data_IF_364069671652
#
_entry.id   IF_364069671652
#
_cell.length_a   1.000
_cell.length_b   1.000
_cell.length_c   1.000
_cell.angle_alpha   90.00
_cell.angle_beta   90.00
_cell.angle_gamma   90.00
#
_symmetry.space_group_name_H-M   'P 1'
#
loop_
_entity.id
_entity.type
_entity.pdbx_description
1 polymer ?
#
# COMPACT_ATOMS: atom_id res chain seq x y z
N UNK A 1 32.02 3.73 -7.92
CA UNK A 1 31.07 3.09 -8.08
C UNK A 1 30.08 3.49 -7.91
N UNK A 2 28.63 3.04 -8.68
CA UNK A 2 27.52 2.87 -8.98
C UNK A 2 26.92 2.39 -7.68
N UNK A 3 26.21 3.14 -6.81
CA UNK A 3 25.74 2.27 -5.43
C UNK A 3 24.77 1.00 -6.12
N UNK A 4 24.69 -0.52 -5.36
CA UNK A 4 24.40 -1.65 -5.72
C UNK A 4 22.57 -1.00 -5.87
N UNK A 5 21.81 -1.80 -6.51
CA UNK A 5 20.43 -1.52 -6.08
C UNK A 5 19.57 -2.83 -5.41
N UNK A 6 18.75 -2.58 -4.59
CA UNK A 6 18.25 -3.53 -3.25
C UNK A 6 17.98 -4.62 -4.18
N UNK A 7 17.91 -4.55 -5.14
CA UNK A 7 17.66 -6.21 -5.97
C UNK A 7 19.01 -7.05 -6.26
N UNK A 8 20.23 -6.49 -6.01
CA UNK A 8 21.51 -6.90 -6.31
C UNK A 8 22.01 -7.10 -4.94
N UNK A 9 21.35 -6.45 -3.62
CA UNK A 9 21.78 -6.54 -2.13
C UNK A 9 21.16 -7.73 -1.64
N UNK A 10 19.78 -8.25 -2.48
CA UNK A 10 18.93 -9.27 -2.12
C UNK A 10 19.46 -10.81 -2.65
N UNK A 11 20.00 -10.08 -4.18
CA UNK A 11 20.51 -11.66 -4.82
C UNK A 11 21.56 -12.28 -4.41
N UNK A 12 22.38 -11.48 -3.60
CA UNK A 12 23.62 -11.52 -2.84
C UNK A 12 23.51 -12.61 -1.61
N UNK A 13 22.88 -12.67 -0.50
CA UNK A 13 21.77 -13.32 0.29
C UNK A 13 22.21 -15.04 0.30
N UNK A 14 23.03 -15.40 0.94
CA UNK A 14 22.92 -16.39 1.20
C UNK A 14 22.06 -17.41 1.99
N UNK A 15 21.65 -18.50 1.85
CA UNK A 15 20.86 -19.36 2.63
C UNK A 15 21.24 -19.18 4.08
N UNK A 16 22.12 -19.21 4.26
CA UNK A 16 23.06 -19.11 6.02
C UNK A 16 22.94 -17.43 6.65
N UNK A 17 22.85 -16.64 5.49
CA UNK A 17 22.83 -15.26 6.31
C UNK A 17 21.33 -14.86 6.32
N UNK A 18 20.26 -15.73 5.70
CA UNK A 18 18.91 -15.29 6.47
C UNK A 18 18.62 -15.32 7.83
N UNK A 19 19.08 -16.59 8.33
CA UNK A 19 18.74 -16.33 9.65
C UNK A 19 19.27 -15.33 10.65
N UNK A 20 20.39 -14.78 10.18
CA UNK A 20 21.46 -13.49 10.73
C UNK A 20 20.69 -12.69 10.52
N UNK A 21 20.23 -12.33 9.71
CA UNK A 21 19.50 -11.23 9.70
C UNK A 21 17.67 -10.89 9.63
N UNK A 22 17.18 -11.68 10.19
CA UNK A 22 15.90 -12.09 10.43
C UNK A 22 16.09 -11.46 11.85
N UNK A 23 17.67 -12.55 13.14
CA UNK A 23 17.03 -12.35 13.91
C UNK A 23 18.48 -11.89 14.89
N UNK A 24 19.27 -10.34 14.37
CA UNK A 24 19.93 -9.52 15.19
C UNK A 24 19.63 -8.58 16.31
N UNK A 25 20.42 -7.86 16.63
CA UNK A 25 19.66 -6.58 16.98
C UNK A 25 18.71 -6.09 16.78
N UNK A 26 17.85 -5.08 18.06
CA UNK A 26 16.99 -4.45 17.43
C UNK A 26 16.98 -3.12 17.11
N UNK A 27 16.65 -2.62 16.17
CA UNK A 27 16.65 -1.08 15.70
C UNK A 27 15.84 -0.35 15.76
N UNK A 28 15.46 0.87 16.59
CA UNK A 28 14.31 1.72 16.25
C UNK A 28 14.43 2.96 15.65
N UNK A 29 14.00 3.11 14.20
CA UNK A 29 14.27 4.77 13.51
C UNK A 29 13.03 5.46 14.48
N UNK A 30 13.82 6.65 14.62
CA UNK A 30 13.45 7.54 15.59
C UNK A 30 13.13 8.60 14.03
N UNK A 31 12.38 9.69 14.34
CA UNK A 31 12.64 11.00 13.89
C UNK A 31 13.35 12.13 14.17
N UNK A 32 13.11 13.54 14.04
CA UNK A 32 14.18 14.36 14.33
C UNK A 32 13.69 15.07 15.32
N UNK A 33 12.60 14.60 16.33
CA UNK A 33 11.90 14.98 17.44
C UNK A 33 12.33 13.56 18.58
N UNK A 34 13.26 12.66 17.94
CA UNK A 34 13.25 11.86 18.99
C UNK A 34 11.78 10.82 18.87
N UNK A 35 11.18 11.01 18.13
CA UNK A 35 9.79 10.06 18.65
C UNK A 35 10.26 8.91 17.79
N UNK A 36 9.61 7.49 17.82
CA UNK A 36 9.75 6.34 17.08
C UNK A 36 8.50 6.28 16.23
N UNK A 37 9.26 6.38 14.91
CA UNK A 37 8.65 6.19 13.77
C UNK A 37 8.30 4.87 13.39
N UNK A 38 9.27 3.72 13.43
CA UNK A 38 9.41 2.42 13.64
C UNK A 38 10.37 1.89 14.68
N UNK A 39 9.78 0.37 15.30
CA UNK A 39 10.25 0.05 16.48
C UNK A 39 10.82 -1.34 16.04
N UNK A 40 11.41 -1.85 16.61
CA UNK A 40 12.30 -3.29 16.59
C UNK A 40 12.00 -4.41 15.47
N UNK A 41 12.77 -3.32 14.49
CA UNK A 41 13.57 -3.84 13.17
C UNK A 41 14.52 -4.86 13.50
N UNK A 42 14.92 -5.30 12.78
CA UNK A 42 16.42 -6.01 12.68
C UNK A 42 17.34 -5.32 12.27
N UNK A 43 18.09 -4.81 13.23
CA UNK A 43 19.21 -3.84 12.54
C UNK A 43 20.41 -4.43 11.53
N UNK A 44 20.75 -5.90 11.37
CA UNK A 44 21.20 -6.85 10.69
C UNK A 44 20.51 -6.50 9.03
N UNK A 45 19.08 -7.01 8.81
CA UNK A 45 18.36 -6.75 7.77
C UNK A 45 18.42 -5.07 7.06
N UNK A 46 17.99 -4.23 8.14
CA UNK A 46 17.96 -2.97 6.90
C UNK A 46 19.42 -2.64 7.24
N UNK A 47 20.39 -2.76 7.75
CA UNK A 47 22.16 -2.37 7.47
C UNK A 47 22.16 -3.12 6.34
N UNK A 48 21.93 -4.46 5.98
CA UNK A 48 22.16 -5.11 4.71
C UNK A 48 21.63 -4.70 3.30
N UNK A 49 20.60 -4.09 3.59
CA UNK A 49 19.96 -3.39 2.79
C UNK A 49 20.17 -1.95 2.28
N UNK A 50 20.69 -1.37 3.42
CA UNK A 50 20.63 0.05 3.98
C UNK A 50 22.26 0.71 4.20
N UNK A 51 23.07 1.27 3.51
CA UNK A 51 24.38 1.41 3.51
C UNK A 51 24.23 2.74 4.59
N UNK A 52 23.47 3.67 4.46
CA UNK A 52 23.10 4.55 5.26
C UNK A 52 22.48 4.57 6.05
N UNK A 53 22.13 3.19 6.95
CA UNK A 53 21.78 3.03 8.28
C UNK A 53 22.86 2.31 8.77
N UNK A 54 23.51 1.69 8.15
CA UNK A 54 24.66 1.05 8.12
C UNK A 54 26.03 2.09 9.06
N UNK A 55 25.84 2.73 8.33
CA UNK A 55 27.11 3.92 8.03
C UNK A 55 26.40 4.61 9.78
N UNK A 56 25.04 4.93 9.78
CA UNK A 56 24.58 6.31 10.90
C UNK A 56 23.72 5.77 12.01
N UNK A 57 23.84 4.20 11.80
CA UNK A 57 22.99 4.11 13.11
C UNK A 57 23.83 3.96 14.77
N UNK A 58 23.57 4.66 15.53
CA UNK A 58 24.54 4.49 16.69
C UNK A 58 23.31 3.92 17.68
N UNK A 59 24.35 3.59 19.09
CA UNK A 59 23.84 2.85 19.67
C UNK A 59 24.01 3.39 21.07
N UNK A 60 22.37 3.73 21.59
CA UNK A 60 21.92 4.95 22.84
C UNK A 60 21.61 3.93 24.26
N UNK A 61 21.98 4.26 25.21
CA UNK A 61 21.42 3.46 26.68
C UNK A 61 20.17 3.95 26.58
N UNK A 62 19.15 2.73 27.03
CA UNK A 62 17.57 3.18 27.47
C UNK A 62 18.07 3.44 28.80
N UNK A 63 16.57 3.45 29.49
CA UNK A 63 16.40 3.63 30.77
C UNK A 63 17.01 3.12 31.69
N UNK A 64 17.03 1.97 31.26
CA UNK A 64 17.44 0.86 32.16
C UNK A 64 18.94 0.41 31.79
N UNK A 65 19.62 1.31 31.47
CA UNK A 65 21.41 1.24 30.88
C UNK A 65 21.55 0.31 29.72
N UNK A 66 20.32 -0.52 29.33
CA UNK A 66 20.88 -1.61 28.43
C UNK A 66 21.31 -1.02 26.86
N UNK A 67 21.76 -1.26 25.84
CA UNK A 67 22.45 -0.39 24.60
C UNK A 67 21.18 -0.63 23.91
N UNK A 68 20.15 0.41 23.61
CA UNK A 68 19.48 0.26 22.11
C UNK A 68 19.93 0.51 20.54
N UNK A 69 19.93 0.12 19.70
CA UNK A 69 19.78 0.87 18.25
C UNK A 69 19.11 1.40 17.85
N UNK A 70 19.61 2.49 17.62
CA UNK A 70 18.77 4.22 16.87
C UNK A 70 19.34 4.53 15.56
N UNK A 71 18.13 5.16 14.82
CA UNK A 71 18.74 5.49 13.26
C UNK A 71 17.91 6.87 13.24
N UNK A 72 18.35 7.73 13.35
CA UNK A 72 17.46 8.49 13.23
C UNK A 72 17.83 9.47 11.68
N UNK A 73 16.08 9.15 11.23
CA UNK A 73 15.64 10.32 10.02
C UNK A 73 15.70 11.87 9.71
N UNK A 74 16.67 12.40 8.96
CA UNK A 74 16.44 14.05 8.34
C UNK A 74 14.91 14.44 8.89
N UNK A 75 14.32 15.33 9.28
CA UNK A 75 13.27 16.16 9.23
C UNK A 75 12.83 16.11 7.94
N UNK A 76 11.40 15.88 7.67
CA UNK A 76 10.47 15.48 6.08
C UNK A 76 11.27 14.55 5.24
N UNK A 77 12.21 13.61 6.11
CA UNK A 77 13.03 12.56 4.94
C UNK A 77 12.10 11.47 4.42
N UNK A 78 10.92 11.24 5.86
CA UNK A 78 10.18 9.63 5.22
C UNK A 78 8.87 9.58 6.10
N UNK A 79 8.29 9.12 5.77
CA UNK A 79 6.87 8.79 6.03
C UNK A 79 6.53 7.92 6.71
N UNK A 80 5.76 7.01 8.03
CA UNK A 80 5.73 5.61 8.31
C UNK A 80 5.64 4.22 7.40
N UNK A 81 4.34 4.80 6.48
CA UNK A 81 3.64 4.10 5.97
C UNK A 81 4.74 3.61 4.71
N UNK A 82 5.83 4.48 4.08
CA UNK A 82 6.60 4.58 2.80
C UNK A 82 7.91 2.97 3.36
N UNK A 83 7.89 3.91 4.62
CA UNK A 83 8.92 2.67 5.65
C UNK A 83 8.68 1.65 5.74
N UNK A 84 7.48 1.08 6.42
CA UNK A 84 6.90 0.19 5.98
C UNK A 84 7.03 -1.15 5.24
N UNK A 85 6.56 -0.19 3.67
CA UNK A 85 6.37 -1.11 2.39
C UNK A 85 7.74 -1.11 2.02
N UNK A 86 8.86 -0.39 2.87
CA UNK A 86 10.26 -0.98 1.79
C UNK A 86 10.71 -1.95 3.56
N UNK A 87 10.12 -1.84 4.12
CA UNK A 87 10.97 -2.66 5.60
C UNK A 87 10.03 -4.50 4.81
N UNK A 88 8.54 -4.15 4.86
CA UNK A 88 7.97 -5.51 4.29
C UNK A 88 8.43 -6.17 2.83
N UNK A 89 9.02 -5.34 1.76
CA UNK A 89 9.74 -5.74 0.88
C UNK A 89 11.09 -6.45 1.52
N UNK A 90 11.72 -5.72 1.81
CA UNK A 90 13.07 -6.27 2.48
C UNK A 90 13.02 -7.75 2.96
N UNK A 91 11.81 -8.18 4.01
CA UNK A 91 11.35 -8.93 4.94
C UNK A 91 10.34 -10.24 3.41
N UNK A 92 10.27 -9.71 2.74
CA UNK A 92 9.56 -10.50 1.59
C UNK A 92 10.95 -11.25 0.46
N UNK A 93 11.76 -10.28 0.46
CA UNK A 93 12.48 -10.69 -0.54
C UNK A 93 13.93 -11.58 0.39
N UNK A 94 13.60 -11.95 1.69
CA UNK A 94 14.41 -13.13 2.26
C UNK A 94 13.79 -14.05 2.12
N UNK A 95 12.39 -14.06 1.58
CA UNK A 95 11.01 -15.69 2.01
C UNK A 95 11.68 -16.14 0.88
N UNK A 96 11.54 -15.21 -0.27
CA UNK A 96 11.18 -15.79 -1.50
C UNK A 96 11.89 -15.41 -2.67
N UNK A 97 12.02 -15.25 -3.92
CA UNK A 97 13.33 -15.31 -4.63
C UNK A 97 12.86 -13.82 -4.64
N UNK A 98 14.19 -12.81 -4.98
CA UNK A 98 14.22 -11.67 -4.46
C UNK A 98 13.44 -10.44 -6.06
N UNK A 99 12.65 -10.06 -5.84
CA UNK A 99 12.18 -9.23 -6.93
C UNK A 99 12.10 -7.88 -6.73
N UNK A 100 12.27 -6.98 -8.15
CA UNK A 100 12.45 -5.65 -7.99
C UNK A 100 11.36 -4.92 -7.21
N UNK A 101 11.61 -3.52 -6.40
CA UNK A 101 11.00 -2.55 -5.59
C UNK A 101 10.11 -2.15 -6.78
N UNK A 102 8.62 -2.18 -6.87
CA UNK A 102 7.91 -1.99 -7.75
C UNK A 102 7.02 -0.57 -7.10
N UNK A 103 6.89 0.46 -7.55
CA UNK A 103 5.83 1.16 -7.56
C UNK A 103 4.39 1.11 -6.99
N UNK A 104 3.99 1.64 -5.93
CA UNK A 104 2.50 1.18 -5.79
C UNK A 104 1.81 1.74 -6.86
N UNK A 105 0.61 1.31 -6.93
CA UNK A 105 -0.13 1.97 -8.08
C UNK A 105 -1.09 2.99 -7.39
N UNK A 106 -1.26 3.26 -6.22
CA UNK A 106 -1.62 4.68 -5.52
C UNK A 106 -0.27 5.65 -5.45
N UNK A 107 -0.70 6.64 -5.64
CA UNK A 107 0.61 7.66 -6.11
C UNK A 107 1.07 8.01 -4.52
N UNK A 108 0.21 8.43 -3.60
CA UNK A 108 0.65 9.29 -2.58
C UNK A 108 1.61 7.87 -1.52
N UNK A 109 0.84 6.85 -1.97
CA UNK A 109 1.45 5.68 -1.47
C UNK A 109 3.29 5.50 -2.18
N UNK A 110 3.21 5.65 -3.53
CA UNK A 110 4.21 5.69 -4.22
C UNK A 110 5.46 7.52 -3.82
N UNK A 111 4.87 8.34 -2.81
CA UNK A 111 5.33 9.11 -2.95
C UNK A 111 6.27 8.66 -1.48
N UNK A 112 5.37 8.39 -0.97
CA UNK A 112 5.81 7.61 0.27
C UNK A 112 7.34 6.88 0.54
N UNK A 113 7.22 5.63 -0.74
CA UNK A 113 8.04 4.94 -0.81
C UNK A 113 9.23 5.60 -1.36
N UNK A 114 9.18 6.35 -2.33
CA UNK A 114 10.62 7.48 -2.84
C UNK A 114 11.22 7.63 -1.86
N UNK A 115 9.80 8.28 -0.84
CA UNK A 115 10.96 9.06 -0.14
C UNK A 115 11.60 8.26 0.99
N UNK A 116 11.02 7.10 1.32
CA UNK A 116 11.58 6.14 2.63
C UNK A 116 13.05 5.67 1.68
N UNK A 117 12.75 5.54 0.39
CA UNK A 117 14.19 4.72 -0.24
C UNK A 117 15.30 5.85 -0.56
N UNK A 118 14.87 7.36 -0.48
CA UNK A 118 16.12 7.71 0.00
C UNK A 118 16.80 8.11 1.10
N UNK A 119 15.96 8.01 2.22
CA UNK A 119 16.07 8.03 3.60
C UNK A 119 16.70 7.15 4.05
N UNK A 120 16.66 5.79 3.47
CA UNK A 120 17.30 4.81 3.46
C UNK A 120 18.78 4.55 2.48
N UNK A 121 18.79 5.36 1.83
CA UNK A 121 20.06 5.59 0.59
C UNK A 121 20.09 4.60 -0.14
N UNK A 122 18.79 3.71 -0.46
CA UNK A 122 18.78 3.08 -1.25
C UNK A 122 18.18 3.98 -2.78
N UNK A 123 19.18 4.65 -3.59
CA UNK A 123 18.82 5.35 -4.65
C UNK A 123 18.71 5.20 -5.68
N UNK A 124 18.79 3.44 -6.29
CA UNK A 124 18.58 3.41 -7.74
C UNK A 124 16.79 3.19 -7.32
N UNK A 125 16.74 2.10 -6.58
CA UNK A 125 14.91 1.83 -5.84
C UNK A 125 14.50 3.19 -6.24
N UNK A 126 15.17 4.07 -5.15
CA UNK A 126 14.39 5.63 -5.12
C UNK A 126 13.80 6.23 -6.44
N UNK A 127 14.62 6.32 -7.50
CA UNK A 127 14.75 7.02 -8.62
C UNK A 127 13.61 6.26 -9.63
N UNK A 128 13.63 5.10 -9.81
CA UNK A 128 12.82 4.32 -10.27
C UNK A 128 10.90 4.62 -9.35
N UNK A 129 10.90 4.54 -8.54
CA UNK A 129 9.73 4.60 -7.77
C UNK A 129 9.22 6.36 -8.06
N UNK A 130 9.99 7.51 -8.13
CA UNK A 130 10.30 8.44 -7.65
C UNK A 130 9.81 8.93 -9.27
N UNK A 131 10.17 8.65 -10.31
CA UNK A 131 9.62 8.65 -11.48
C UNK A 131 8.29 7.99 -12.03
N UNK A 132 8.13 7.75 -11.73
CA UNK A 132 6.58 6.55 -11.38
C UNK A 132 5.62 7.34 -10.82
N UNK A 133 5.64 8.78 -10.32
CA UNK A 133 5.25 9.35 -9.31
C UNK A 133 5.27 10.46 -10.03
N UNK A 134 6.36 10.92 -10.67
CA UNK A 134 6.38 12.45 -11.65
C UNK A 134 5.74 12.37 -12.98
N UNK A 135 5.82 11.06 -13.40
CA UNK A 135 5.38 10.45 -14.42
C UNK A 135 3.41 10.46 -14.58
N UNK A 136 3.31 10.40 -13.17
CA UNK A 136 1.95 10.46 -13.18
C UNK A 136 1.32 12.18 -12.69
N UNK A 137 1.77 12.77 -11.88
CA UNK A 137 2.10 14.00 -11.53
C UNK A 137 1.67 15.08 -13.01
N UNK A 138 2.90 14.60 -13.89
CA UNK A 138 3.39 15.44 -15.07
C UNK A 138 2.23 15.11 -15.71
N UNK A 139 0.78 14.41 -15.86
CA UNK A 139 -0.56 14.17 -16.90
C UNK A 139 -1.20 15.52 -15.86
N UNK A 140 -2.08 16.27 -16.95
CA UNK A 140 -3.36 16.99 -16.14
C UNK A 140 -4.57 15.89 -15.64
N UNK A 141 -4.11 16.26 -14.20
CA UNK A 141 -4.82 16.26 -12.80
C UNK A 141 -5.48 17.41 -12.98
N UNK A 142 -7.34 16.22 -12.55
CA UNK A 142 -8.37 17.01 -12.41
C UNK A 142 -8.47 17.73 -10.67
N UNK A 143 -8.77 18.73 -10.77
CA UNK A 143 -8.60 20.20 -9.49
C UNK A 143 -9.03 19.34 -7.98
N UNK A 144 -10.09 18.50 -8.32
CA UNK A 144 -10.75 17.62 -6.85
C UNK A 144 -9.26 16.47 -6.68
N UNK A 145 -8.86 15.79 -7.67
CA UNK A 145 -7.77 15.64 -7.36
C UNK A 145 -6.68 15.76 -6.48
N UNK A 146 -6.18 16.88 -7.09
CA UNK A 146 -5.00 17.70 -6.76
C UNK A 146 -5.42 18.12 -5.59
N UNK A 147 -6.45 18.37 -4.89
CA UNK A 147 -7.12 18.78 -3.44
C UNK A 147 -6.64 17.81 -2.49
N UNK A 148 -7.29 16.43 -3.32
CA UNK A 148 -7.27 14.92 -2.47
C UNK A 148 -5.76 15.18 -2.05
N UNK A 149 -4.78 15.05 -3.21
CA UNK A 149 -3.38 15.09 -3.12
C UNK A 149 -2.69 16.16 -2.30
N UNK A 150 -3.02 17.40 -2.36
CA UNK A 150 -2.84 18.62 -1.72
C UNK A 150 -2.80 17.95 -0.12
N UNK A 151 -3.95 17.48 0.53
CA UNK A 151 -4.09 17.32 1.97
C UNK A 151 -3.56 16.15 2.27
N UNK A 152 -2.99 15.12 0.93
CA UNK A 152 -2.40 13.65 1.84
C UNK A 152 -0.68 14.05 1.56
N UNK A 153 -0.12 14.70 0.63
CA UNK A 153 0.96 14.80 0.52
C UNK A 153 2.01 15.74 1.38
N UNK A 154 2.90 15.85 1.96
CA UNK A 154 4.14 16.51 2.42
C UNK A 154 4.14 17.33 2.03
N UNK A 155 4.27 18.67 2.45
CA UNK A 155 4.38 20.01 1.48
C UNK A 155 5.98 20.45 1.63
N UNK A 156 6.59 20.29 1.89
CA UNK A 156 8.32 20.06 1.99
C UNK A 156 8.92 18.91 0.42
N UNK A 157 7.90 18.95 0.05
CA UNK A 157 8.09 17.86 -1.33
C UNK A 157 8.16 19.06 -2.50
N UNK A 158 8.60 18.14 -3.41
CA UNK A 158 9.03 18.97 -4.52
C UNK A 158 7.50 18.61 -5.70
N UNK A 159 6.93 17.79 -4.88
CA UNK A 159 5.48 16.91 -5.44
C UNK A 159 4.22 18.03 -5.12
N UNK A 160 4.36 18.91 -4.26
CA UNK A 160 3.44 20.07 -3.98
C UNK A 160 3.62 20.82 -5.23
N UNK A 161 5.11 21.24 -5.48
CA UNK A 161 5.34 22.21 -6.66
C UNK A 161 4.51 21.49 -8.11
N UNK A 162 4.72 19.98 -8.63
CA UNK A 162 4.14 19.77 -9.45
C UNK A 162 2.11 19.71 -9.52
N UNK A 163 2.38 19.65 -8.18
CA UNK A 163 1.09 20.02 -8.04
C UNK A 163 -0.05 21.06 -8.53
N UNK A 164 0.80 22.18 -8.36
CA UNK A 164 0.47 23.66 -8.17
C UNK A 164 0.80 23.82 -9.78
N UNK A 165 1.75 23.43 -10.45
CA UNK A 165 2.29 23.69 -12.23
C UNK A 165 0.94 22.80 -12.70
N UNK A 166 0.18 22.20 -11.97
CA UNK A 166 -1.12 21.16 -12.46
C UNK A 166 -2.70 22.36 -12.11
N UNK A 167 -2.21 23.09 -11.39
CA UNK A 167 -3.54 23.39 -10.88
C UNK A 167 -3.49 25.17 -12.04
N UNK A 168 -2.32 25.62 -11.91
CA UNK A 168 -2.42 26.55 -13.07
C UNK A 168 -2.28 26.07 -14.57
N UNK A 169 -2.02 25.06 -15.07
CA UNK A 169 -2.27 24.46 -16.36
C UNK A 169 -3.87 24.13 -16.64
N UNK A 170 -4.97 24.02 -15.45
CA UNK A 170 -6.23 23.85 -15.65
C UNK A 170 -6.82 25.32 -16.27
N UNK A 171 -6.08 26.43 -16.05
CA UNK A 171 -6.75 27.54 -16.22
C UNK A 171 -7.74 27.91 -15.01
N UNK A 172 -7.34 27.26 -13.55
CA UNK A 172 -8.46 27.27 -12.69
C UNK A 172 -7.78 28.07 -11.50
N UNK A 173 -7.08 28.98 -11.63
CA UNK A 173 -6.94 30.04 -10.84
C UNK A 173 -7.83 30.38 -9.60
N UNK A 174 -9.26 31.02 -10.15
CA UNK A 174 -10.30 30.63 -9.63
C UNK A 174 -10.48 29.88 -8.62
N UNK A 175 -10.39 28.46 -8.50
CA UNK A 175 -10.50 27.47 -7.51
C UNK A 175 -9.48 26.63 -6.77
N UNK A 176 -8.26 27.49 -6.97
CA UNK A 176 -7.73 27.60 -6.14
C UNK A 176 -8.58 27.88 -4.89
N UNK A 177 -7.99 26.77 -3.84
CA UNK A 177 -8.54 26.73 -2.44
C UNK A 177 -7.94 28.38 -1.89
N UNK A 178 -8.27 28.77 -1.19
CA UNK A 178 -7.46 29.62 -0.33
C UNK A 178 -6.12 29.42 0.21
N UNK A 179 -6.06 28.42 1.16
CA UNK A 179 -4.85 27.97 1.48
C UNK A 179 -3.65 27.34 0.29
N UNK A 180 -3.95 27.13 -0.78
CA UNK A 180 -3.36 26.85 -2.30
C UNK A 180 -2.81 28.38 -2.41
N UNK A 181 -3.28 29.07 -2.48
CA UNK A 181 -2.92 30.83 -2.91
C UNK A 181 -1.88 30.77 -2.01
N UNK A 182 -2.50 31.08 -0.60
CA UNK A 182 -1.35 31.43 0.45
C UNK A 182 0.18 31.05 0.54
N UNK A 183 -0.27 29.39 -0.23
CA UNK A 183 0.93 28.46 -0.03
C UNK A 183 1.69 29.36 -1.34
N UNK A 184 1.01 29.47 -2.78
CA UNK A 184 2.20 30.38 -4.15
C UNK A 184 3.20 31.72 -3.51
N UNK A 185 1.90 32.47 -2.77
CA UNK A 185 2.45 33.37 -2.26
C UNK A 185 3.59 33.38 -1.15
N UNK A 186 3.55 32.56 -0.29
CA UNK A 186 5.00 32.22 0.34
C UNK A 186 6.30 31.51 -0.16
N UNK A 187 5.98 31.04 -1.17
CA UNK A 187 7.13 30.40 -1.70
C UNK A 187 7.65 31.05 -2.90
N UNK A 188 8.55 31.69 -2.81
CA UNK A 188 8.68 32.78 -4.08
C UNK A 188 9.34 32.10 -5.30
N UNK A 189 10.11 30.94 -4.81
CA UNK A 189 10.61 30.21 -6.26
C UNK A 189 9.55 29.46 -6.91
N UNK A 190 8.37 29.14 -6.10
CA UNK A 190 7.34 28.46 -7.22
C UNK A 190 6.27 29.47 -7.74
N UNK A 191 6.27 30.73 -7.10
CA UNK A 191 5.91 32.10 -7.39
C UNK A 191 6.36 32.38 -9.00
N UNK A 192 8.04 32.23 -8.90
CA UNK A 192 8.68 32.60 -10.25
C UNK A 192 8.44 32.11 -11.13
N UNK A 193 8.46 30.60 -10.81
CA UNK A 193 8.44 29.74 -11.50
C UNK A 193 7.29 29.29 -12.85
N UNK A 194 5.72 29.57 -12.09
CA UNK A 194 4.73 30.04 -12.45
C UNK A 194 4.25 31.35 -13.20
N UNK A 195 5.29 32.09 -13.09
CA UNK A 195 5.33 33.21 -13.73
C UNK A 195 6.11 33.48 -15.03
N UNK A 196 7.13 32.06 -14.81
CA UNK A 196 7.94 32.07 -16.46
C UNK A 196 7.38 31.79 -17.48
N UNK A 197 7.71 32.57 -18.90
CA UNK A 197 7.49 32.73 -19.87
C UNK A 197 6.97 30.94 -20.52
N UNK A 198 8.31 30.01 -20.32
CA UNK A 198 8.70 28.92 -20.59
C UNK A 198 7.68 27.94 -20.62
N UNK A 199 7.53 27.90 -18.79
CA UNK A 199 6.02 26.69 -17.96
C UNK A 199 4.59 27.63 -18.90
N UNK A 200 4.85 28.86 -19.30
CA UNK A 200 3.31 29.30 -19.63
C UNK A 200 2.63 28.84 -21.08
N UNK A 201 4.43 28.71 -21.65
CA UNK A 201 4.39 28.36 -23.25
C UNK A 201 4.19 26.60 -23.49
N UNK A 202 5.49 25.92 -22.96
CA UNK A 202 4.87 24.72 -22.06
C UNK A 202 3.83 24.19 -22.28
N UNK A 203 2.98 25.06 -21.40
CA UNK A 203 0.93 25.23 -20.12
C UNK A 203 0.35 25.01 -21.55
N UNK A 204 0.72 26.13 -22.52
CA UNK A 204 -0.27 26.31 -23.44
C UNK A 204 -0.28 25.90 -25.15
N UNK A 205 0.90 25.46 -25.09
CA UNK A 205 1.27 24.61 -26.54
C UNK A 205 -0.01 23.52 -26.99
N UNK A 206 0.02 23.04 -25.68
CA UNK A 206 -1.51 21.83 -25.47
C UNK A 206 -2.77 22.59 -24.73
N UNK A 207 -3.45 23.64 -24.84
CA UNK A 207 -4.56 23.76 -24.66
C UNK A 207 -5.38 23.37 -25.57
N UNK A 208 -5.67 22.19 -24.50
CA UNK A 208 -6.71 20.95 -25.03
C UNK A 208 -8.29 22.08 -25.26
N UNK A 209 -8.68 22.03 -26.35
CA UNK A 209 -9.97 23.00 -26.52
C UNK A 209 -10.83 22.94 -25.82
N UNK A 210 -12.15 23.40 -25.58
CA UNK A 210 -12.87 23.56 -24.58
C UNK A 210 -13.99 22.84 -24.82
N UNK A 211 -14.00 22.07 -26.28
CA UNK A 211 -14.76 20.69 -26.74
C UNK A 211 -14.02 19.73 -26.58
N UNK A 212 -12.65 19.14 -26.53
CA UNK A 212 -11.73 18.27 -26.13
C UNK A 212 -12.12 18.00 -24.46
N UNK A 213 -12.05 19.21 -23.83
CA UNK A 213 -12.56 18.70 -22.62
C UNK A 213 -13.92 18.20 -21.84
N UNK A 214 -14.69 18.80 -22.70
CA UNK A 214 -16.14 18.41 -22.79
C UNK A 214 -15.89 16.80 -22.94
N UNK A 215 -16.10 16.38 -23.80
CA UNK A 215 -15.87 14.95 -24.65
C UNK A 215 -15.19 14.24 -23.52
N UNK A 216 -13.83 14.13 -22.81
CA UNK A 216 -13.37 13.52 -22.25
C UNK A 216 -13.92 13.76 -20.76
N UNK A 217 -14.41 14.85 -20.35
CA UNK A 217 -15.14 15.19 -18.67
C UNK A 217 -16.42 13.97 -19.26
N UNK A 218 -17.40 14.05 -20.06
CA UNK A 218 -18.38 13.12 -20.67
C UNK A 218 -18.12 11.38 -20.54
N UNK A 219 -16.55 10.87 -21.16
CA UNK A 219 -15.96 9.84 -20.99
C UNK A 219 -15.71 9.67 -20.02
N UNK A 220 -15.21 10.25 -18.93
CA UNK A 220 -14.68 9.72 -17.87
C UNK A 220 -16.34 9.45 -16.90
N UNK A 221 -17.07 10.46 -16.79
CA UNK A 221 -18.06 10.52 -16.54
C UNK A 221 -19.19 9.04 -16.85
N UNK A 222 -18.96 8.98 -17.89
CA UNK A 222 -19.79 7.27 -18.77
C UNK A 222 -19.01 6.81 -18.26
N UNK A 223 -17.89 6.71 -17.98
CA UNK A 223 -16.86 4.99 -17.56
C UNK A 223 -17.30 5.00 -16.10
N UNK A 224 -17.48 6.03 -15.23
CA UNK A 224 -17.61 5.71 -13.97
C UNK A 224 -19.03 5.36 -13.82
N UNK A 225 -20.08 5.61 -14.67
CA UNK A 225 -21.58 4.90 -14.33
C UNK A 225 -21.54 3.47 -14.72
N UNK A 226 -21.03 3.34 -16.08
CA UNK A 226 -20.67 1.87 -16.62
C UNK A 226 -20.48 1.18 -15.94
N UNK A 227 -18.71 1.13 -15.15
CA UNK A 227 -18.10 0.72 -13.85
C UNK A 227 -18.72 0.11 -12.40
N UNK A 228 -19.98 1.40 -12.30
CA UNK A 228 -20.15 1.26 -10.95
C UNK A 228 -21.80 0.74 -11.37
N UNK A 229 -22.30 0.37 -12.38
CA UNK A 229 -23.48 -0.69 -12.80
C UNK A 229 -22.99 -1.57 -12.74
N UNK A 230 -21.78 -2.30 -13.47
CA UNK A 230 -21.96 -3.10 -13.73
C UNK A 230 -21.48 -3.98 -12.22
N UNK A 231 -20.70 -3.05 -11.74
CA UNK A 231 -20.05 -4.03 -10.03
C UNK A 231 -21.66 -4.07 -9.38
N UNK A 232 -22.42 -2.80 -9.61
CA UNK A 232 -23.78 -3.17 -8.60
C UNK A 232 -24.89 -4.59 -8.92
N UNK A 233 -24.50 -4.93 -10.53
CA UNK A 233 -25.17 -5.77 -10.89
C UNK A 233 -24.38 -7.24 -10.88
N UNK A 234 -23.24 -7.26 -10.53
CA UNK A 234 -21.77 -8.26 -10.33
C UNK A 234 -22.30 -8.92 -8.89
N UNK A 235 -22.29 -7.68 -8.19
CA UNK A 235 -22.69 -7.82 -6.83
C UNK A 235 -23.88 -8.68 -6.71
N UNK A 236 -24.97 -8.14 -6.85
CA UNK A 236 -26.23 -8.59 -7.26
C UNK A 236 -26.64 -9.55 -8.05
N UNK A 237 -25.74 -10.34 -8.78
CA UNK A 237 -25.99 -11.58 -9.39
C UNK A 237 -25.10 -12.40 -8.71
N UNK A 238 -23.72 -12.39 -7.81
CA UNK A 238 -23.09 -12.85 -6.50
C UNK A 238 -23.83 -13.58 -5.53
N UNK A 239 -24.57 -12.20 -5.33
CA UNK A 239 -25.57 -12.82 -3.81
C UNK A 239 -27.06 -13.61 -4.32
N UNK A 240 -27.25 -13.63 -5.97
CA UNK A 240 -28.41 -14.56 -5.92
C UNK A 240 -28.23 -15.90 -5.97
N UNK A 241 -26.78 -15.80 -6.45
CA UNK A 241 -26.04 -17.21 -6.41
C UNK A 241 -25.83 -18.20 -5.48
N UNK A 242 -25.14 -17.15 -4.24
CA UNK A 242 -24.89 -17.80 -2.73
C UNK A 242 -26.42 -18.00 -1.90
N UNK A 243 -27.69 -17.14 -2.14
CA UNK A 243 -29.10 -17.50 -1.71
C UNK A 243 -29.27 -18.44 -2.55
N UNK A 244 -29.09 -18.76 -3.71
CA UNK A 244 -29.97 -19.75 -4.57
C UNK A 244 -28.91 -21.59 -4.16
N UNK A 245 -27.80 -21.30 -3.75
CA UNK A 245 -26.85 -22.50 -3.49
C UNK A 245 -27.34 -22.52 -1.56
N UNK A 246 -27.80 -21.68 -0.74
CA UNK A 246 -28.22 -22.15 0.48
C UNK A 246 -29.30 -23.02 0.22
N UNK A 247 -30.20 -22.42 -0.62
CA UNK A 247 -31.70 -22.68 -0.83
C UNK A 247 -31.83 -24.44 -1.48
N UNK A 248 -30.70 -24.33 -2.38
CA UNK A 248 -30.23 -25.84 -2.95
C UNK A 248 -29.56 -26.95 -1.90
N UNK A 249 -28.97 -26.31 -0.83
CA UNK A 249 -28.38 -27.15 0.35
C UNK A 249 -29.58 -27.20 1.29
N UNK A 250 -30.09 -26.45 1.45
CA UNK A 250 -31.32 -26.55 2.65
C UNK A 250 -32.78 -27.39 1.77
N UNK A 251 -32.84 -27.44 0.96
CA UNK A 251 -33.67 -28.51 0.22
C UNK A 251 -33.16 -30.03 0.09
N UNK A 252 -31.56 -30.03 -0.10
CA UNK A 252 -30.66 -31.44 -0.27
C UNK A 252 -30.89 -31.95 1.21
N UNK A 253 -31.03 -30.95 2.53
CA UNK A 253 -30.55 -31.35 3.67
C UNK A 253 -32.06 -31.62 4.31
N UNK A 254 -33.14 -31.14 3.89
CA UNK A 254 -34.57 -31.15 3.93
C UNK A 254 -34.77 -32.90 3.63
N UNK A 255 -34.67 -33.01 2.14
CA UNK A 255 -34.35 -34.79 1.77
C UNK A 255 -33.76 -35.60 2.54
N UNK A 256 -32.87 -34.95 2.83
CA UNK A 256 -31.96 -36.36 3.63
C UNK A 256 -31.90 -36.35 5.26
N UNK A 257 -32.74 -35.66 5.63
CA UNK A 257 -33.51 -35.97 6.96
C UNK A 257 -35.21 -36.10 6.84
N UNK A 258 -35.70 -36.12 6.13
CA UNK A 258 -37.12 -36.82 5.61
C UNK A 258 -36.83 -38.33 6.46
N UNK A 259 -37.83 -38.65 7.31
CA UNK A 259 -37.95 -39.88 7.57
C UNK A 259 -38.48 -41.16 7.09
N UNK A 260 -39.36 -40.65 5.98
CA UNK A 260 -39.57 -41.75 4.67
C UNK A 260 -38.18 -42.14 3.90
N UNK A 261 -37.27 -41.26 3.99
CA UNK A 261 -36.06 -41.94 3.15
C UNK A 261 -35.17 -42.51 3.34
N UNK A 262 -35.13 -42.64 4.80
CA UNK A 262 -34.89 -44.01 5.65
C UNK A 262 -35.17 -45.53 5.23
N UNK A 263 -35.26 -45.60 4.25
CA UNK A 263 -35.63 -47.13 3.59
C UNK A 263 -34.38 -47.95 2.92
N UNK A 264 -34.13 -48.53 4.12
CA UNK A 264 -32.40 -49.81 4.18
C UNK A 264 -31.56 -50.01 4.64
N UNK A 265 -31.83 -50.52 6.31
CA UNK A 265 -30.74 -51.50 6.25
C UNK A 265 -30.25 -51.39 8.24
N UNK A 266 -31.00 -52.14 8.90
CA UNK A 266 -30.26 -53.05 9.65
C UNK A 266 -30.13 -52.27 11.10
N UNK A 267 -30.77 -52.22 11.78
CA UNK A 267 -30.64 -52.53 13.66
C UNK A 267 -31.97 -53.35 13.77
N UNK A 268 -32.93 -54.22 13.46
CA UNK A 268 -33.51 -55.09 13.66
C UNK A 268 -32.45 -56.51 13.95
N UNK A 269 -31.49 -56.60 14.58
CA UNK A 269 -31.65 -58.46 15.21
C UNK A 269 -32.14 -58.41 16.76
N UNK A 270 -32.77 -59.02 16.41
CA UNK A 270 -33.90 -59.81 17.94
C UNK A 270 -32.47 -60.21 18.70
N UNK A 271 -32.45 -58.95 19.70
CA UNK A 271 -31.05 -59.88 20.72
C UNK A 271 -32.15 -61.00 21.48
N UNK A 272 -31.11 -62.04 21.21
CA UNK A 272 -31.17 -63.13 22.48
C UNK A 272 -31.11 -62.80 23.63
N UNK A 273 -32.42 -63.79 24.77
CA UNK A 273 -31.74 -63.39 25.78
C UNK A 273 -30.97 -63.20 26.58
N UNK A 274 -30.41 -62.19 27.45
CA UNK A 274 -28.85 -62.29 27.74
C UNK A 274 -27.84 -61.79 27.51
N UNK A 275 -28.63 -60.84 25.93
CA UNK A 275 -27.22 -60.06 25.56
C UNK A 275 -26.88 -58.83 26.35
N UNK A 276 -25.94 -58.38 26.34
CA UNK A 276 -25.80 -56.79 26.79
C UNK A 276 -25.17 -55.90 25.68
N UNK A 277 -25.41 -54.70 25.24
CA UNK A 277 -25.04 -53.24 23.94
C UNK A 277 -24.02 -53.23 25.48
N UNK A 278 -23.02 -52.64 24.35
CA UNK A 278 -22.10 -51.36 25.12
C UNK A 278 -22.30 -50.28 26.16
N UNK A 279 -23.77 -49.97 25.32
CA UNK A 279 -24.36 -49.06 26.44
C UNK A 279 -24.82 -48.76 27.47
N UNK A 280 -24.40 -50.03 28.02
CA UNK A 280 -25.36 -50.08 29.44
C UNK A 280 -27.19 -50.49 29.82
N UNK A 281 -27.48 -50.24 28.71
CA UNK A 281 -29.11 -50.85 28.53
C UNK A 281 -29.67 -52.72 28.98
N UNK A 282 -30.63 -52.97 30.22
CA UNK A 282 -30.91 -54.37 30.07
C UNK A 282 -31.84 -54.67 29.60
N UNK A 283 -32.73 -55.37 28.90
CA UNK A 283 -34.11 -55.31 28.52
C UNK A 283 -34.44 -56.20 29.83
N UNK A 284 -35.89 -55.43 30.28
CA UNK A 284 -36.93 -56.10 30.84
C UNK A 284 -37.54 -56.83 30.53
N UNK A 285 -38.20 -57.93 30.14
CA UNK A 285 -39.27 -57.90 29.77
C UNK A 285 -39.20 -57.99 28.03
#
# INVERSE_FOLDING_TARGET
MPAPSALNTAMSISAYDRGQLRHGPRLDIINAEGQVVMARLSANLVAHYSSTVRQHMKTVGNEKGQPKLTFELRPGSAEIQGLKQVHDWMVLSMATTPTVIKAPKNLVSAIFLARALFALGMRVDAINVDRFAEDKLRKILHPMHVKELWEQIPRDTKYVHMLVENLVRFGREDKLCKETITYIRTHNELFDRLKSPELNDSLLAKKESPQEFRARKDALEGKGKENNAARIQAQKAKAAREKAAKAAKAEAESFENDPRNHAGGAWEKELLPGQQTRSGFQYRG
#
